data_IF_099958054071
#
_entry.id   IF_099958054071
#
_cell.length_a   1.000
_cell.length_b   1.000
_cell.length_c   1.000
_cell.angle_alpha   90.00
_cell.angle_beta   90.00
_cell.angle_gamma   90.00
#
_symmetry.space_group_name_H-M   'P 1'
#
loop_
_entity.id
_entity.type
_entity.pdbx_description
1 polymer ?
#
# COMPACT_ATOMS: atom_id res chain seq x y z
N UNK A 1 14.26 -15.26 -7.27
CA UNK A 1 14.50 -16.28 -8.42
C UNK A 1 13.92 -15.67 -9.63
N UNK A 2 12.79 -14.61 -9.77
CA UNK A 2 12.01 -14.20 -10.62
C UNK A 2 12.60 -13.13 -11.86
N UNK A 3 14.06 -12.69 -10.83
CA UNK A 3 14.90 -11.52 -12.02
C UNK A 3 15.73 -12.38 -13.01
N UNK A 4 16.36 -13.44 -12.28
CA UNK A 4 17.20 -14.07 -13.08
C UNK A 4 16.46 -14.96 -13.97
N UNK A 5 15.48 -15.32 -14.19
CA UNK A 5 14.75 -15.80 -14.82
C UNK A 5 14.08 -15.46 -16.08
N UNK A 6 13.48 -14.20 -15.56
CA UNK A 6 13.27 -12.88 -16.64
C UNK A 6 14.58 -12.40 -17.49
N UNK A 7 15.51 -12.14 -16.92
CA UNK A 7 16.97 -12.24 -17.74
C UNK A 7 17.10 -13.74 -18.81
N UNK A 8 17.31 -14.76 -18.24
CA UNK A 8 17.91 -15.59 -19.31
C UNK A 8 16.61 -15.85 -19.89
N UNK A 9 15.34 -15.54 -20.25
CA UNK A 9 14.45 -15.57 -21.03
C UNK A 9 14.79 -14.54 -22.21
N UNK A 10 15.22 -13.79 -21.68
CA UNK A 10 15.02 -12.21 -22.77
C UNK A 10 16.97 -12.59 -23.42
N UNK A 11 17.44 -13.42 -22.99
CA UNK A 11 19.02 -13.62 -23.57
C UNK A 11 18.55 -14.66 -24.37
N UNK A 12 17.59 -15.55 -24.30
CA UNK A 12 17.35 -16.81 -24.93
C UNK A 12 16.41 -16.38 -26.34
N UNK A 13 15.56 -14.92 -25.95
CA UNK A 13 14.77 -14.74 -27.06
C UNK A 13 16.05 -14.01 -27.98
N UNK A 14 16.95 -13.03 -27.61
CA UNK A 14 17.66 -12.55 -28.82
C UNK A 14 18.61 -13.44 -29.30
N UNK A 15 19.38 -14.31 -28.49
CA UNK A 15 19.86 -15.48 -29.08
C UNK A 15 19.05 -16.21 -30.35
N UNK A 16 18.06 -16.35 -30.50
CA UNK A 16 16.56 -17.11 -31.21
C UNK A 16 16.28 -16.00 -32.64
N UNK A 17 16.54 -14.80 -32.09
CA UNK A 17 16.73 -13.47 -32.69
C UNK A 17 17.39 -13.82 -33.89
N UNK A 18 18.72 -14.29 -33.82
CA UNK A 18 19.57 -13.87 -34.47
C UNK A 18 20.84 -12.89 -34.04
N UNK A 19 20.77 -12.65 -32.40
CA UNK A 19 21.06 -11.33 -32.46
C UNK A 19 22.71 -12.14 -31.84
N UNK A 20 23.88 -11.33 -32.91
CA UNK A 20 24.91 -12.11 -32.66
C UNK A 20 25.96 -12.25 -31.35
N UNK A 21 25.83 -10.92 -30.70
CA UNK A 21 26.39 -10.47 -29.41
C UNK A 21 25.99 -10.33 -28.41
N UNK A 22 25.33 -11.08 -27.71
CA UNK A 22 24.59 -10.99 -26.48
C UNK A 22 25.35 -11.07 -25.24
N UNK A 23 25.08 -10.28 -24.27
CA UNK A 23 26.58 -10.17 -23.00
C UNK A 23 25.31 -9.82 -22.24
N UNK A 24 25.75 -10.48 -21.14
CA UNK A 24 25.07 -10.48 -19.56
C UNK A 24 25.77 -9.52 -18.98
N UNK A 25 25.32 -8.38 -18.40
CA UNK A 25 26.37 -7.60 -16.88
C UNK A 25 25.01 -8.21 -15.45
N UNK A 26 26.26 -8.47 -14.69
CA UNK A 26 25.33 -8.35 -13.36
C UNK A 26 25.77 -6.82 -12.75
N UNK A 27 24.81 -6.58 -11.92
CA UNK A 27 24.58 -5.38 -11.33
C UNK A 27 24.08 -5.92 -10.01
N UNK A 28 24.30 -4.56 -8.66
CA UNK A 28 23.58 -4.57 -7.82
C UNK A 28 22.65 -3.41 -7.29
N UNK A 29 21.56 -3.80 -7.28
CA UNK A 29 19.76 -2.77 -6.85
C UNK A 29 19.98 -3.02 -5.72
N UNK A 30 19.43 -1.88 -5.27
CA UNK A 30 18.29 -1.75 -3.52
C UNK A 30 17.13 -1.34 -3.90
N UNK A 31 16.86 -2.67 -3.71
CA UNK A 31 15.07 -3.32 -3.76
C UNK A 31 14.16 -3.25 -1.93
N UNK A 32 12.89 -2.00 -1.93
CA UNK A 32 12.49 -2.88 -0.82
C UNK A 32 11.63 -4.24 -1.11
N UNK A 33 11.79 -5.13 -0.24
CA UNK A 33 11.21 -6.05 0.62
C UNK A 33 10.03 -6.05 1.51
N UNK A 34 8.69 -6.36 0.87
CA UNK A 34 7.58 -6.42 1.90
C UNK A 34 7.65 -7.36 2.55
N UNK A 35 7.46 -7.25 3.47
CA UNK A 35 7.83 -8.53 5.13
C UNK A 35 6.73 -8.50 6.12
N UNK A 36 5.47 -8.31 5.04
CA UNK A 36 4.21 -8.50 5.63
C UNK A 36 3.78 -7.76 6.43
N UNK A 37 2.51 -7.21 6.50
CA UNK A 37 1.69 -6.44 6.92
C UNK A 37 -0.08 -6.71 7.53
N UNK A 38 -0.09 -5.95 8.66
CA UNK A 38 -1.52 -6.85 9.02
C UNK A 38 -2.37 -5.84 9.99
N UNK A 39 -3.60 -5.70 9.96
CA UNK A 39 -4.54 -5.23 10.89
C UNK A 39 -5.30 -5.87 11.03
N UNK A 40 -4.81 -5.86 13.15
CA UNK A 40 -6.17 -6.52 13.73
C UNK A 40 -7.13 -6.13 14.30
N UNK A 41 -8.39 -5.89 14.23
CA UNK A 41 -9.52 -5.07 15.30
C UNK A 41 -9.86 -6.29 16.37
N UNK A 42 -9.18 -5.65 17.51
CA UNK A 42 -9.95 -6.11 18.68
C UNK A 42 -11.01 -6.90 18.98
N UNK A 43 -12.04 -6.04 18.77
CA UNK A 43 -13.10 -6.13 18.48
C UNK A 43 -13.92 -7.47 17.83
N UNK A 44 -13.03 -7.83 16.71
CA UNK A 44 -13.48 -9.12 15.83
C UNK A 44 -12.45 -10.29 16.65
N UNK A 45 -11.60 -10.09 17.78
CA UNK A 45 -11.11 -11.34 18.03
C UNK A 45 -9.67 -11.29 17.69
N UNK A 46 -9.05 -12.70 17.82
CA UNK A 46 -7.17 -12.51 17.39
C UNK A 46 -7.23 -12.51 15.94
N UNK A 47 -8.15 -12.47 14.65
CA UNK A 47 -7.84 -12.94 13.55
C UNK A 47 -7.28 -11.40 12.84
N UNK A 48 -6.08 -11.27 11.81
CA UNK A 48 -5.55 -10.60 11.34
C UNK A 48 -6.14 -10.30 9.92
N UNK A 49 -6.59 -9.10 9.25
CA UNK A 49 -6.62 -9.22 8.39
C UNK A 49 -5.18 -8.72 7.26
N UNK A 50 -5.27 -9.54 6.45
CA UNK A 50 -3.72 -8.83 5.29
C UNK A 50 -3.69 -7.90 4.95
N UNK A 51 -2.65 -7.19 4.92
CA UNK A 51 -2.36 -5.90 4.36
C UNK A 51 -1.42 -5.67 3.05
N UNK A 52 -1.41 -5.21 2.18
CA UNK A 52 -0.16 -4.82 0.67
C UNK A 52 0.56 -4.11 1.27
N UNK A 53 1.67 -3.86 1.16
CA UNK A 53 2.35 -2.48 1.17
C UNK A 53 2.20 -1.82 -0.23
N UNK A 54 2.24 -0.32 -0.16
CA UNK A 54 2.38 0.06 -1.34
C UNK A 54 3.82 0.53 -1.73
N UNK A 55 4.12 0.52 -2.93
CA UNK A 55 5.45 0.97 -3.46
C UNK A 55 6.24 2.25 -2.27
N UNK A 56 7.28 2.20 -1.94
CA UNK A 56 7.98 3.51 -1.62
C UNK A 56 7.76 4.87 -1.95
N UNK A 57 7.64 6.14 -1.40
CA UNK A 57 7.17 7.34 -1.62
C UNK A 57 8.81 8.11 -2.23
N UNK A 58 9.37 7.44 -2.42
CA UNK A 58 10.91 8.15 -2.12
C UNK A 58 11.52 8.38 -0.39
N UNK A 59 10.33 8.88 0.29
CA UNK A 59 10.82 9.20 1.53
C UNK A 59 11.01 7.91 2.23
N UNK A 60 9.46 7.33 2.27
CA UNK A 60 8.96 6.37 3.75
C UNK A 60 8.60 5.00 2.58
N UNK A 61 9.12 3.92 3.40
CA UNK A 61 8.79 2.63 3.22
C UNK A 61 7.18 2.23 3.72
N UNK A 62 6.67 1.27 3.96
CA UNK A 62 5.19 1.31 4.48
C UNK A 62 5.39 0.27 5.74
N UNK A 63 6.54 0.59 6.44
CA UNK A 63 7.29 0.23 7.55
C UNK A 63 6.67 1.12 8.52
N UNK A 64 5.98 0.41 9.91
CA UNK A 64 5.43 1.04 11.39
C UNK A 64 6.72 0.43 11.98
N UNK A 65 6.31 1.25 13.36
CA UNK A 65 7.50 1.12 14.22
C UNK A 65 7.29 -0.27 15.09
N UNK A 66 8.33 -1.04 15.64
CA UNK A 66 7.71 -2.40 15.92
C UNK A 66 6.95 -2.76 16.67
N UNK A 67 6.46 -2.22 17.62
CA UNK A 67 5.39 -2.15 18.54
C UNK A 67 3.89 -1.79 17.35
N UNK A 68 4.03 -1.32 16.45
CA UNK A 68 2.91 -1.10 15.69
C UNK A 68 2.28 -0.12 15.72
N UNK A 69 0.67 0.56 15.25
CA UNK A 69 0.35 1.59 15.38
C UNK A 69 -0.83 1.31 16.19
N UNK A 70 -1.43 1.71 17.61
CA UNK A 70 -2.71 1.65 17.88
C UNK A 70 -3.46 3.23 18.03
N UNK A 71 -5.04 3.04 17.31
CA UNK A 71 -5.36 3.97 16.38
C UNK A 71 -6.84 3.99 16.57
N UNK A 72 -7.69 4.61 16.19
CA UNK A 72 -9.08 4.44 15.48
C UNK A 72 -8.62 4.00 14.21
N UNK A 73 -9.42 3.46 13.34
CA UNK A 73 -9.67 3.15 11.94
C UNK A 73 -10.79 4.17 11.85
N UNK A 74 -11.03 4.68 10.40
CA UNK A 74 -11.98 5.51 10.32
C UNK A 74 -12.02 5.32 8.67
N UNK A 75 -13.30 5.90 8.03
CA UNK A 75 -14.09 5.41 6.96
C UNK A 75 -14.07 6.94 6.23
N UNK A 76 -13.25 7.12 4.90
CA UNK A 76 -13.38 8.36 4.65
C UNK A 76 -13.59 8.54 2.91
N UNK A 77 -14.26 7.87 2.45
CA UNK A 77 -14.92 7.37 1.10
C UNK A 77 -13.73 7.61 0.17
N UNK A 78 -13.96 8.64 -0.85
CA UNK A 78 -13.52 8.97 -2.07
C UNK A 78 -12.16 10.08 -1.25
N UNK A 79 -12.33 10.19 0.02
CA UNK A 79 -11.20 10.89 0.37
C UNK A 79 -11.89 12.77 -0.28
N UNK A 80 -12.94 12.88 -0.74
CA UNK A 80 -13.51 14.17 -1.03
C UNK A 80 -14.26 14.54 0.42
N UNK A 81 -13.76 15.83 0.56
CA UNK A 81 -14.34 16.90 1.86
C UNK A 81 -15.88 16.20 2.16
N UNK A 82 -16.54 16.36 1.16
CA UNK A 82 -17.81 15.84 1.82
C UNK A 82 -18.26 14.32 2.21
N UNK A 83 -17.03 13.15 2.13
CA UNK A 83 -16.80 12.03 2.10
C UNK A 83 -16.28 11.89 3.46
N UNK A 84 -15.97 12.65 3.97
CA UNK A 84 -15.77 12.70 5.57
C UNK A 84 -16.08 13.78 6.55
N UNK A 85 -16.76 14.21 6.45
CA UNK A 85 -17.63 15.48 6.86
C UNK A 85 -18.00 15.18 8.65
N UNK A 86 -17.51 15.26 9.34
CA UNK A 86 -17.32 15.56 10.70
C UNK A 86 -16.43 14.18 11.56
N UNK A 87 -15.75 13.95 10.49
CA UNK A 87 -14.95 12.67 11.13
C UNK A 87 -13.69 13.04 11.14
N UNK A 88 -12.84 12.69 12.69
CA UNK A 88 -11.72 13.37 12.86
C UNK A 88 -10.65 12.16 12.17
N UNK A 89 -9.53 12.95 11.72
CA UNK A 89 -8.91 12.17 10.92
C UNK A 89 -7.18 12.00 11.75
N UNK A 90 -7.25 13.09 12.77
CA UNK A 90 -5.96 13.14 13.21
C UNK A 90 -5.61 11.78 14.01
N UNK A 91 -4.07 11.60 13.98
CA UNK A 91 -3.95 10.46 14.17
C UNK A 91 -4.37 8.81 14.07
N UNK A 92 -5.62 9.10 13.24
CA UNK A 92 -6.20 7.84 12.70
C UNK A 92 -5.51 7.11 11.80
N UNK A 93 -5.82 5.47 11.73
CA UNK A 93 -5.83 5.09 10.15
C UNK A 93 -6.70 5.10 9.65
N UNK A 94 -6.91 5.49 8.40
CA UNK A 94 -8.16 5.71 7.45
C UNK A 94 -8.31 4.93 5.97
N UNK A 95 -8.94 4.13 6.14
CA UNK A 95 -9.96 2.78 5.14
C UNK A 95 -10.56 4.23 4.17
N UNK A 96 -9.94 3.94 3.28
CA UNK A 96 -10.71 4.61 1.45
C UNK A 96 -10.73 3.92 0.35
N UNK A 97 -11.30 4.28 -1.13
CA UNK A 97 -11.69 3.48 -1.84
C UNK A 97 -10.34 4.08 -2.79
N UNK A 98 -10.13 3.15 -3.94
CA UNK A 98 -9.15 3.06 -4.36
C UNK A 98 -8.67 3.85 -4.99
N UNK A 99 -9.98 3.66 -5.92
CA UNK A 99 -10.54 4.99 -7.14
C UNK A 99 -10.63 6.20 -6.59
N UNK A 100 -9.83 6.89 -6.40
CA UNK A 100 -9.81 8.61 -5.64
C UNK A 100 -8.72 9.39 -5.46
N UNK A 101 -7.70 8.94 -7.02
CA UNK A 101 -7.22 9.65 -7.28
C UNK A 101 -5.88 10.01 -6.18
N UNK A 102 -4.99 11.18 -6.39
CA UNK A 102 -4.27 11.49 -5.11
C UNK A 102 -5.14 12.35 -3.66
N UNK A 103 -6.61 11.83 -4.14
CA UNK A 103 -7.11 12.96 -2.85
C UNK A 103 -6.76 11.89 -1.11
N UNK A 104 -5.68 11.31 -1.00
CA UNK A 104 -5.06 10.28 -0.07
C UNK A 104 -4.25 11.49 0.27
N UNK A 105 -3.85 12.72 -0.26
CA UNK A 105 -2.74 13.71 0.63
C UNK A 105 -3.70 14.47 1.07
N UNK A 106 -4.70 14.89 0.94
CA UNK A 106 -5.69 15.16 1.92
C UNK A 106 -5.61 15.07 3.52
N UNK A 107 -5.87 13.83 2.89
CA UNK A 107 -5.99 12.84 4.37
C UNK A 107 -4.49 13.10 5.15
N UNK A 108 -3.65 12.44 4.64
CA UNK A 108 -2.40 12.77 5.18
C UNK A 108 -2.15 14.13 5.73
N UNK A 109 -2.38 15.40 5.38
CA UNK A 109 -2.18 16.73 5.16
C UNK A 109 -3.17 17.15 6.40
N UNK A 110 -4.16 15.97 7.17
CA UNK A 110 -5.43 16.13 8.07
C UNK A 110 -4.95 15.47 9.37
N UNK A 111 -3.53 14.71 8.76
CA UNK A 111 -2.54 14.04 10.14
C UNK A 111 -3.18 12.48 10.08
N UNK A 112 -3.65 12.40 9.20
CA UNK A 112 -4.17 10.42 8.99
C UNK A 112 -2.56 9.76 9.40
N UNK A 113 -1.81 8.74 10.63
CA UNK A 113 -1.15 8.28 10.65
C UNK A 113 -0.82 7.00 9.12
N UNK A 114 -1.67 6.29 8.92
CA UNK A 114 -1.71 5.13 7.78
C UNK A 114 -2.99 6.18 6.63
N UNK A 115 -2.61 5.13 5.36
CA UNK A 115 -3.72 4.93 4.83
C UNK A 115 -4.11 3.78 4.16
N UNK A 116 -5.33 2.95 4.29
CA UNK A 116 -5.47 1.93 3.50
C UNK A 116 -6.79 1.99 2.36
N UNK A 117 -5.72 1.65 1.56
CA UNK A 117 -7.04 1.39 -0.17
C UNK A 117 -7.60 0.16 0.28
N UNK A 118 -9.06 0.38 0.00
CA UNK A 118 -10.18 -0.88 -0.19
C UNK A 118 -9.66 -1.45 -1.85
N UNK A 119 -9.09 -2.76 -2.21
CA UNK A 119 -9.25 -3.03 -3.19
C UNK A 119 -10.65 -3.33 -4.63
N UNK A 120 -10.12 -2.27 -5.37
CA UNK A 120 -11.21 -2.23 -6.32
C UNK A 120 -11.34 -2.92 -6.71
N UNK A 121 -12.87 -3.05 -7.66
CA UNK A 121 -13.23 -4.51 -8.43
C UNK A 121 -12.75 -4.28 -9.95
N UNK A 122 -12.80 -2.88 -10.61
CA UNK A 122 -11.84 -2.45 -11.38
C UNK A 122 -11.14 -0.69 -11.01
N UNK A 123 -9.83 -0.68 -12.11
CA UNK A 123 -9.21 0.41 -11.79
C UNK A 123 -8.47 0.50 -13.16
N UNK A 124 -7.91 2.10 -13.31
CA UNK A 124 -7.57 2.19 -14.28
C UNK A 124 -6.13 2.73 -14.06
N UNK A 125 -4.99 2.59 -15.09
CA UNK A 125 -3.23 2.92 -15.01
C UNK A 125 -3.45 4.48 -14.42
N UNK A 126 -4.27 5.47 -14.24
CA UNK A 126 -4.17 6.74 -13.76
C UNK A 126 -4.44 6.81 -12.21
N UNK A 127 -5.15 6.01 -11.61
CA UNK A 127 -6.10 5.77 -10.37
C UNK A 127 -4.37 5.43 -9.55
N UNK A 128 -3.83 4.26 -10.07
CA UNK A 128 -2.33 3.73 -9.47
C UNK A 128 -1.63 4.63 -9.50
N UNK A 129 -1.60 5.21 -10.26
CA UNK A 129 -0.38 6.71 -10.53
C UNK A 129 -0.79 7.73 -9.20
N UNK A 130 -1.83 8.02 -9.23
CA UNK A 130 -2.39 9.00 -8.39
C UNK A 130 -1.98 8.30 -6.87
N UNK A 131 -1.33 6.95 -6.70
CA UNK A 131 -1.22 6.08 -5.80
C UNK A 131 0.32 6.22 -5.46
N UNK A 132 0.82 5.88 -6.35
CA UNK A 132 2.58 6.27 -6.60
C UNK A 132 3.13 6.94 -7.11
N UNK A 133 2.48 8.47 -7.05
CA UNK A 133 2.99 9.38 -7.23
C UNK A 133 4.69 10.11 -6.41
N UNK A 134 5.21 10.28 -6.61
CA UNK A 134 6.59 10.22 -6.49
C UNK A 134 7.03 11.92 -5.03
N UNK A 135 5.86 12.08 -4.41
CA UNK A 135 5.44 12.36 -3.29
C UNK A 135 5.94 12.56 -2.22
N UNK A 136 6.83 13.40 -1.60
CA UNK A 136 7.45 12.98 -0.47
C UNK A 136 7.24 13.18 0.69
N UNK A 137 5.95 12.55 1.00
CA UNK A 137 5.14 12.52 2.37
C UNK A 137 5.69 11.18 3.23
N UNK A 138 5.82 11.61 4.18
CA UNK A 138 6.37 10.65 5.24
C UNK A 138 4.68 9.88 6.18
N UNK A 139 4.26 9.25 5.27
CA UNK A 139 2.97 8.63 6.00
C UNK A 139 2.83 6.99 5.24
N UNK A 140 3.10 5.96 5.47
CA UNK A 140 2.97 4.31 5.31
C UNK A 140 1.30 4.15 4.74
N UNK A 141 1.32 3.55 3.57
CA UNK A 141 0.34 3.50 2.85
C UNK A 141 -0.15 1.80 2.63
N UNK A 142 -1.09 1.45 2.53
CA UNK A 142 -1.25 0.16 2.04
C UNK A 142 -2.31 -0.20 1.49
N UNK A 143 -3.06 -1.51 0.83
CA UNK A 143 -4.33 -1.57 0.38
C UNK A 143 -4.71 -2.97 0.86
N UNK A 144 -5.87 -3.63 1.12
CA UNK A 144 -6.49 -4.57 1.75
C UNK A 144 -7.67 -5.23 0.55
N UNK A 145 -7.37 -6.51 0.55
CA UNK A 145 -8.44 -6.80 -0.37
C UNK A 145 -9.67 -6.70 -0.37
N UNK A 146 -10.50 -6.63 -1.44
CA UNK A 146 -11.61 -6.10 -1.55
C UNK A 146 -13.01 -6.69 -0.36
N UNK A 147 -12.66 -8.31 -0.32
CA UNK A 147 -13.52 -8.89 0.44
C UNK A 147 -13.47 -8.35 2.02
N UNK A 148 -12.12 -8.13 2.53
CA UNK A 148 -12.03 -7.40 3.59
C UNK A 148 -12.15 -5.86 3.81
N UNK A 149 -11.87 -5.12 3.17
CA UNK A 149 -12.24 -4.31 2.70
C UNK A 149 -13.27 -3.28 2.85
N UNK A 150 -14.44 -4.14 2.25
CA UNK A 150 -15.49 -4.01 2.37
C UNK A 150 -16.49 -4.73 3.66
N UNK A 151 -16.02 -5.61 4.50
CA UNK A 151 -16.09 -5.79 6.01
C UNK A 151 -15.90 -4.41 6.53
N UNK A 152 -14.98 -4.13 6.38
CA UNK A 152 -14.24 -2.64 7.46
C UNK A 152 -15.48 -1.53 6.99
N UNK A 153 -15.44 -1.68 5.44
CA UNK A 153 -16.28 -0.60 5.42
C UNK A 153 -17.68 -0.13 5.73
N UNK A 154 -18.38 -1.50 5.57
CA UNK A 154 -19.63 -1.84 6.23
C UNK A 154 -19.42 -1.45 7.73
N UNK A 155 -18.66 -1.78 8.72
CA UNK A 155 -18.72 -1.41 10.05
C UNK A 155 -18.52 -0.15 10.29
N UNK A 156 -18.30 0.53 9.36
CA UNK A 156 -17.13 2.17 9.69
C UNK A 156 -18.52 3.06 8.97
N UNK A 157 -19.41 2.27 8.12
CA UNK A 157 -20.44 3.57 7.71
C UNK A 157 -21.94 3.11 8.76
N UNK A 158 -22.21 4.18 9.72
CA UNK A 158 -23.71 3.88 10.36
C UNK A 158 -24.18 5.61 10.16
N UNK A 159 -25.02 5.33 10.65
CA UNK A 159 -26.29 6.73 11.29
C UNK A 159 -25.06 7.90 11.73
N UNK A 160 -23.98 7.70 12.44
CA UNK A 160 -22.54 8.50 12.75
C UNK A 160 -21.63 8.09 13.05
N UNK A 161 -20.28 9.21 12.80
CA UNK A 161 -19.35 8.35 12.49
C UNK A 161 -18.92 7.38 13.66
N UNK A 162 -18.43 6.34 13.15
CA UNK A 162 -17.89 5.04 13.84
C UNK A 162 -16.93 5.15 13.54
N UNK A 163 -15.85 4.60 14.66
CA UNK A 163 -14.15 3.96 14.45
C UNK A 163 -14.16 2.71 15.60
N UNK A 164 -13.51 2.37 14.60
CA UNK A 164 -13.12 0.96 15.35
C UNK A 164 -11.32 0.75 15.55
N UNK A 165 -11.05 0.56 17.00
CA UNK A 165 -9.88 0.12 17.45
C UNK A 165 -9.19 -0.19 16.84
N UNK A 166 -8.08 -0.33 15.78
CA UNK A 166 -6.85 -1.38 15.33
C UNK A 166 -5.51 -1.13 16.18
N UNK A 167 -4.77 -2.51 15.26
CA UNK A 167 -3.75 -2.15 15.71
C UNK A 167 -2.87 -2.66 14.44
N UNK A 168 -2.00 -1.81 13.73
CA UNK A 168 -1.46 -1.98 12.66
C UNK A 168 -0.14 -2.47 12.66
N UNK A 169 0.45 -3.69 11.86
CA UNK A 169 2.12 -3.82 12.23
C UNK A 169 2.28 -3.83 10.52
N UNK A 170 3.25 -3.60 10.40
CA UNK A 170 4.08 -3.62 8.89
C UNK A 170 5.62 -3.64 8.89
N UNK A 171 6.12 -4.52 8.10
CA UNK A 171 7.91 -4.29 8.06
C UNK A 171 8.16 -4.57 6.50
N UNK A 172 9.02 -3.29 5.86
CA UNK A 172 9.80 -3.38 4.89
C UNK A 172 10.77 -3.06 5.16
N UNK A 173 11.96 -4.04 4.40
CA UNK A 173 13.71 -3.46 3.88
C UNK A 173 14.09 -3.39 3.18
N UNK A 174 14.81 -2.27 3.15
CA UNK A 174 15.52 -2.51 1.80
C UNK A 174 16.76 -3.37 1.67
N UNK A 175 16.93 -4.06 0.29
CA UNK A 175 18.07 -5.15 0.40
C UNK A 175 18.82 -5.25 -1.12
N UNK A 176 20.11 -5.00 -0.97
CA UNK A 176 20.60 -5.52 -2.45
C UNK A 176 20.44 -6.53 -3.08
N UNK A 177 20.09 -6.82 -4.25
CA UNK A 177 19.78 -8.24 -5.11
C UNK A 177 20.73 -7.44 -6.37
N UNK A 178 20.79 -9.34 -6.61
CA UNK A 178 21.90 -9.06 -7.95
C UNK A 178 20.37 -8.90 -9.16
N UNK A 179 20.80 -7.62 -10.10
CA UNK A 179 20.25 -7.59 -11.26
C UNK A 179 20.87 -7.98 -12.32
N UNK A 180 20.12 -8.04 -13.65
CA UNK A 180 21.03 -8.16 -14.96
C UNK A 180 20.34 -7.12 -16.30
N UNK A 181 21.45 -6.79 -16.72
CA UNK A 181 21.59 -5.73 -17.91
C UNK A 181 21.48 -6.92 -19.50
#
# INVERSE_FOLDING_TARGET
>A
PGSREASDYVEDAFRRLGVGDVRREEFEVTVPLDLGAALIVPEWGEGEIELYGMWPNLVRTTSVPPEGIEAPLVYAGSGEYGTFDGIDLSGAVVLMEFNSWDHWLRLAALGARAIIFIGPEETSYLQSLGKTSDIPLNIPRFWVDREDGLKLRRRLQGEAPVSLAVRLHSRMDWRRQPAWN
#
